data_IF_156529589390
#
_entry.id   IF_156529589390
#
_cell.length_a   1.000
_cell.length_b   1.000
_cell.length_c   1.000
_cell.angle_alpha   90.00
_cell.angle_beta   90.00
_cell.angle_gamma   90.00
#
_symmetry.space_group_name_H-M   'P 1'
#
loop_
_entity.id
_entity.type
_entity.pdbx_description
1 polymer ?
#
# COMPACT_ATOMS: atom_id res chain seq x y z
N UNK A 1 -10.38 -15.72 49.57
CA UNK A 1 -9.09 -14.83 48.70
C UNK A 1 -10.07 -14.35 47.57
N UNK A 2 -9.73 -12.65 47.23
CA UNK A 2 -11.02 -12.38 46.30
C UNK A 2 -9.88 -12.20 44.79
N UNK A 3 -9.82 -12.45 44.23
CA UNK A 3 -8.85 -12.41 42.93
C UNK A 3 -9.50 -10.90 42.13
N UNK A 4 -8.86 -10.58 42.62
CA UNK A 4 -8.30 -8.90 41.85
C UNK A 4 -7.97 -9.27 40.50
N UNK A 5 -9.21 -9.06 39.46
CA UNK A 5 -9.14 -9.07 37.80
C UNK A 5 -8.29 -8.23 37.23
N UNK A 6 -7.01 -7.99 37.52
CA UNK A 6 -5.86 -6.84 36.83
C UNK A 6 -6.53 -6.83 35.00
N UNK A 7 -7.39 -5.91 34.95
CA UNK A 7 -7.82 -5.16 33.82
C UNK A 7 -5.82 -4.31 32.86
N UNK A 8 -5.80 -5.34 32.08
CA UNK A 8 -4.53 -4.47 31.20
C UNK A 8 -4.97 -4.04 30.54
N UNK A 9 -4.96 -2.39 30.20
CA UNK A 9 -5.16 -1.38 28.80
C UNK A 9 -4.70 -2.02 27.60
N UNK A 10 -5.68 -1.73 27.01
CA UNK A 10 -4.87 -2.13 25.58
C UNK A 10 -4.95 -0.79 25.00
N UNK A 11 -3.43 -0.20 24.69
CA UNK A 11 -2.99 0.62 23.96
C UNK A 11 -3.43 0.92 22.24
N UNK A 12 -4.47 1.07 21.92
CA UNK A 12 -4.24 1.31 20.52
C UNK A 12 -4.01 2.29 19.81
N UNK A 13 -3.09 2.00 19.43
CA UNK A 13 -2.11 2.76 17.81
C UNK A 13 -3.49 3.31 17.17
N UNK A 14 -2.93 4.92 16.81
CA UNK A 14 -3.74 5.62 16.17
C UNK A 14 -3.20 4.74 14.61
N UNK A 15 -4.52 4.26 14.00
CA UNK A 15 -4.42 3.47 12.43
C UNK A 15 -5.30 4.82 11.32
N UNK A 16 -3.94 5.03 10.38
CA UNK A 16 -5.02 6.04 9.63
C UNK A 16 -5.53 4.73 8.53
N UNK A 17 -6.26 5.30 7.72
CA UNK A 17 -6.99 4.39 6.87
C UNK A 17 -6.37 4.93 5.47
N UNK A 18 -5.41 3.91 4.60
CA UNK A 18 -4.95 4.27 3.26
C UNK A 18 -6.76 4.19 2.52
N UNK A 19 -6.26 4.14 1.32
CA UNK A 19 -7.23 4.67 0.72
C UNK A 19 -7.06 3.68 -0.88
N UNK A 20 -8.08 2.87 -1.09
CA UNK A 20 -8.03 1.72 -2.30
C UNK A 20 -8.56 2.30 -3.25
N UNK A 21 -8.44 2.68 -4.32
CA UNK A 21 -9.06 3.05 -5.41
C UNK A 21 -8.71 2.78 -6.69
N UNK A 22 -10.08 2.18 -8.09
CA UNK A 22 -9.53 1.78 -9.11
C UNK A 22 -8.96 2.60 -10.01
N UNK A 23 -8.21 1.96 -10.58
CA UNK A 23 -7.16 3.16 -11.58
C UNK A 23 -7.77 3.88 -12.53
N UNK A 24 -7.26 5.10 -11.85
CA UNK A 24 -7.76 6.43 -12.59
C UNK A 24 -6.35 7.30 -13.49
N UNK A 25 -6.54 8.53 -13.85
CA UNK A 25 -5.65 9.42 -14.30
C UNK A 25 -4.52 8.69 -13.87
N UNK A 26 -3.88 8.52 -12.47
CA UNK A 26 -2.70 8.54 -11.49
C UNK A 26 -1.91 7.20 -12.34
N UNK A 27 -2.77 6.28 -12.86
CA UNK A 27 -2.24 5.46 -13.24
C UNK A 27 -1.50 5.56 -14.34
N UNK A 28 -1.20 6.89 -14.95
CA UNK A 28 -0.43 7.24 -16.05
C UNK A 28 0.61 6.34 -16.37
N UNK A 29 0.90 6.37 -17.37
CA UNK A 29 2.51 5.69 -18.11
C UNK A 29 3.37 7.23 -17.51
N UNK A 30 3.10 8.54 -17.36
CA UNK A 30 3.92 9.29 -17.04
C UNK A 30 4.08 9.82 -15.44
N UNK A 31 3.40 8.82 -14.78
CA UNK A 31 3.53 8.62 -13.61
C UNK A 31 4.20 8.41 -12.88
N UNK A 32 5.00 7.11 -13.97
CA UNK A 32 5.45 5.59 -13.41
C UNK A 32 7.33 6.44 -12.97
N UNK A 33 7.73 6.13 -11.90
CA UNK A 33 8.80 6.66 -11.36
C UNK A 33 9.90 6.14 -12.28
N UNK A 34 10.62 6.92 -12.50
CA UNK A 34 12.30 6.37 -13.44
C UNK A 34 13.17 6.00 -12.42
N UNK A 35 13.90 4.86 -12.86
CA UNK A 35 13.55 4.25 -13.92
C UNK A 35 12.77 3.06 -13.34
N UNK A 36 12.01 2.51 -14.17
CA UNK A 36 10.89 1.73 -14.12
C UNK A 36 11.34 0.38 -13.56
N UNK A 37 12.63 -0.40 -13.80
CA UNK A 37 13.10 -1.91 -13.53
C UNK A 37 13.49 -1.56 -11.77
N UNK A 38 13.82 -0.30 -11.18
CA UNK A 38 14.05 0.13 -9.95
C UNK A 38 12.56 0.24 -9.11
N UNK A 39 11.78 0.44 -9.80
CA UNK A 39 10.56 1.30 -9.18
C UNK A 39 9.42 0.09 -9.52
N UNK A 40 9.32 -0.45 -10.54
CA UNK A 40 8.12 -1.93 -10.38
C UNK A 40 8.49 -2.94 -10.11
N UNK A 41 8.27 -3.61 -9.79
CA UNK A 41 8.06 -5.55 -8.92
C UNK A 41 6.85 -6.06 -9.94
N UNK A 42 7.73 -7.35 -10.00
CA UNK A 42 6.42 -8.28 -10.55
C UNK A 42 6.35 -9.76 -9.40
N UNK A 43 5.04 -10.29 -9.28
CA UNK A 43 5.07 -11.55 -8.41
C UNK A 43 4.02 -12.72 -9.04
N UNK A 44 4.16 -13.62 -8.26
CA UNK A 44 3.76 -15.29 -8.79
C UNK A 44 3.90 -15.34 -9.81
N UNK A 45 5.21 -14.98 -10.51
CA UNK A 45 5.67 -15.04 -12.33
C UNK A 45 4.57 -14.52 -13.14
N UNK A 46 4.41 -12.82 -12.50
CA UNK A 46 4.32 -11.87 -13.42
C UNK A 46 2.95 -11.69 -13.45
N UNK A 47 2.05 -12.20 -12.95
CA UNK A 47 0.34 -11.72 -12.71
C UNK A 47 -0.06 -10.92 -11.96
N UNK A 48 0.93 -10.54 -11.03
CA UNK A 48 0.94 -9.38 -9.95
C UNK A 48 2.47 -8.61 -10.12
N UNK A 49 1.94 -7.26 -10.61
CA UNK A 49 2.33 -5.98 -10.52
C UNK A 49 2.48 -5.00 -9.95
N UNK A 50 3.11 -4.40 -9.43
CA UNK A 50 3.18 -3.33 -8.61
C UNK A 50 4.10 -2.44 -8.72
N UNK A 51 4.17 -1.32 -9.22
CA UNK A 51 4.99 0.24 -9.46
C UNK A 51 4.75 1.51 -8.86
N UNK A 52 5.37 2.03 -8.44
CA UNK A 52 5.59 3.65 -7.75
C UNK A 52 4.92 4.34 -8.82
N UNK A 53 4.04 5.48 -8.62
CA UNK A 53 3.93 6.31 -8.98
C UNK A 53 4.08 7.46 -8.77
N UNK A 54 4.40 8.80 -9.47
CA UNK A 54 4.58 10.05 -8.90
C UNK A 54 3.80 11.05 -9.73
N UNK A 55 2.55 11.72 -8.60
CA UNK A 55 1.78 12.31 -9.52
C UNK A 55 2.42 14.21 -9.73
N UNK A 56 3.44 14.29 -9.16
CA UNK A 56 4.16 15.44 -8.90
C UNK A 56 3.27 16.60 -7.86
N UNK A 57 2.33 16.43 -8.14
CA UNK A 57 1.56 17.24 -6.95
C UNK A 57 0.44 16.17 -6.54
N UNK A 58 -0.07 16.77 -4.99
CA UNK A 58 0.07 17.73 -4.27
C UNK A 58 1.83 17.38 -3.75
N UNK A 59 2.72 17.89 -3.81
CA UNK A 59 3.89 17.71 -3.36
C UNK A 59 4.23 16.76 -2.13
N UNK A 60 3.38 17.55 -0.84
CA UNK A 60 3.84 16.64 0.57
C UNK A 60 2.71 15.25 -0.02
N UNK A 61 2.02 14.71 -0.93
CA UNK A 61 1.54 13.82 -1.34
C UNK A 61 0.98 12.79 -2.40
N UNK A 62 2.51 13.45 -3.32
CA UNK A 62 2.58 12.44 -4.65
C UNK A 62 2.95 11.45 -5.06
N UNK A 63 3.42 10.42 -3.78
CA UNK A 63 3.65 9.50 -4.07
C UNK A 63 1.83 8.04 -4.09
N UNK A 64 2.09 7.23 -4.87
CA UNK A 64 1.19 6.29 -4.75
C UNK A 64 1.47 4.73 -5.50
N UNK A 65 0.94 3.90 -4.89
CA UNK A 65 1.30 2.88 -5.43
C UNK A 65 0.27 2.01 -6.00
N UNK A 66 0.69 1.87 -7.30
CA UNK A 66 0.15 1.10 -8.57
C UNK A 66 0.11 -0.85 -8.16
N UNK A 67 -0.96 -1.34 -8.41
CA UNK A 67 -1.16 -2.14 -8.40
C UNK A 67 -1.91 -3.46 -8.95
N UNK A 68 -1.52 -3.97 -10.15
CA UNK A 68 -2.00 -5.00 -11.02
C UNK A 68 -2.36 -6.31 -10.40
N UNK A 69 -3.41 -7.25 -9.96
CA UNK A 69 -3.46 -8.07 -9.91
C UNK A 69 -4.77 -9.17 -10.47
N UNK A 70 -4.93 -10.16 -10.56
CA UNK A 70 -5.84 -11.17 -10.53
C UNK A 70 -6.96 -10.93 -9.26
N UNK A 71 -8.40 -10.99 -9.38
CA UNK A 71 -8.78 -11.87 -10.26
C UNK A 71 -8.82 -11.50 -11.51
N UNK A 72 -8.71 -12.20 -12.66
CA UNK A 72 -9.22 -11.52 -14.17
C UNK A 72 -10.66 -11.70 -14.37
N UNK A 73 -11.04 -10.63 -15.35
CA UNK A 73 -12.49 -10.65 -15.47
C UNK A 73 -12.77 -11.81 -17.11
N UNK A 74 -14.05 -11.56 -17.07
CA UNK A 74 -13.96 -12.68 -18.37
C UNK A 74 -13.53 -12.41 -19.43
N UNK A 75 -13.01 -10.90 -19.57
CA UNK A 75 -12.48 -10.84 -20.83
C UNK A 75 -10.93 -10.76 -20.74
N UNK A 76 -10.68 -11.17 -19.56
CA UNK A 76 -9.15 -11.22 -19.28
C UNK A 76 -8.62 -9.96 -18.64
N UNK A 77 -9.21 -8.87 -18.09
CA UNK A 77 -8.44 -8.06 -17.43
C UNK A 77 -7.95 -8.44 -16.20
N UNK A 78 -6.97 -7.57 -15.85
CA UNK A 78 -6.85 -7.51 -14.41
C UNK A 78 -7.42 -6.74 -13.47
N UNK A 79 -7.28 -6.63 -12.72
CA UNK A 79 -7.74 -6.00 -11.15
C UNK A 79 -6.74 -4.69 -11.45
N UNK A 80 -6.82 -3.41 -11.36
CA UNK A 80 -6.36 -2.41 -11.54
C UNK A 80 -6.40 -0.87 -10.35
N UNK A 81 -5.65 -1.52 -9.09
CA UNK A 81 -5.76 -0.23 -7.71
C UNK A 81 -4.63 0.59 -7.88
N UNK A 82 -5.15 2.02 -7.32
CA UNK A 82 -3.80 3.24 -6.62
C UNK A 82 -4.20 2.60 -5.44
N UNK A 83 -3.61 2.64 -4.93
CA UNK A 83 -3.01 3.37 -2.91
C UNK A 83 -2.61 4.35 -3.12
N UNK A 84 -3.20 5.03 -1.83
CA UNK A 84 -3.21 6.14 -1.48
C UNK A 84 -3.03 6.44 -0.33
N UNK A 85 -2.42 7.51 0.70
CA UNK A 85 -2.80 7.42 2.24
C UNK A 85 -3.81 8.19 2.81
N UNK A 86 -4.48 8.77 1.56
CA UNK A 86 -5.80 8.95 1.84
C UNK A 86 -6.32 9.54 0.57
N UNK A 87 -7.95 10.24 0.52
CA UNK A 87 -8.91 10.55 -0.81
C UNK A 87 -7.89 11.57 -1.33
N UNK A 88 -7.28 11.14 -2.63
CA UNK A 88 -6.90 11.60 -3.57
C UNK A 88 -5.32 12.45 -3.04
N UNK A 89 -5.05 11.87 -2.32
CA UNK A 89 -3.71 12.64 -1.50
C UNK A 89 -2.95 10.94 -1.24
N UNK A 90 -2.02 11.32 -1.74
CA UNK A 90 -0.52 10.06 -1.95
C UNK A 90 0.12 10.49 -0.56
N UNK A 91 1.19 9.80 -0.24
CA UNK A 91 2.35 9.67 0.65
C UNK A 91 3.34 10.73 0.39
N UNK A 92 4.20 10.73 1.35
CA UNK A 92 4.80 11.81 1.23
C UNK A 92 6.20 11.48 0.69
N UNK A 93 6.54 10.00 0.99
CA UNK A 93 7.29 9.23 -0.19
C UNK A 93 7.23 7.73 0.34
N UNK A 94 7.35 7.29 -0.42
CA UNK A 94 7.42 5.29 -0.52
C UNK A 94 8.55 4.67 -0.83
N UNK A 95 9.54 4.20 0.29
CA UNK A 95 10.66 3.68 -0.31
C UNK A 95 10.60 2.28 -0.77
N UNK A 96 10.34 2.39 -2.28
CA UNK A 96 10.54 1.24 -3.02
C UNK A 96 11.06 0.34 -3.11
N UNK A 97 12.58 1.12 -2.94
CA UNK A 97 13.79 -0.54 -2.78
C UNK A 97 13.56 -1.26 -1.73
N UNK A 98 13.10 -0.55 -0.07
CA UNK A 98 13.32 -1.18 1.13
C UNK A 98 11.47 -1.94 0.74
N UNK A 99 11.06 -2.10 -0.03
CA UNK A 99 10.04 -3.08 -0.28
C UNK A 99 10.32 -4.38 0.16
N UNK A 100 9.33 -4.92 1.08
CA UNK A 100 9.50 -6.50 1.32
C UNK A 100 8.66 -7.62 0.83
N UNK A 101 8.87 -8.69 0.22
CA UNK A 101 7.60 -9.50 0.07
C UNK A 101 7.67 -11.06 0.88
N UNK A 102 5.91 -11.03 1.31
CA UNK A 102 6.15 -12.60 2.06
C UNK A 102 4.96 -13.46 1.03
N UNK A 103 5.34 -14.50 1.15
CA UNK A 103 3.35 -15.01 0.33
C UNK A 103 3.57 -16.83 1.58
N UNK A 104 2.34 -16.47 1.88
CA UNK A 104 1.68 -17.59 2.56
C UNK A 104 0.62 -18.14 1.94
N UNK A 105 0.54 -19.33 1.50
CA UNK A 105 -0.46 -19.99 0.70
C UNK A 105 -1.99 -19.74 1.14
N UNK A 106 -2.05 -19.20 2.35
CA UNK A 106 -3.45 -19.47 3.41
C UNK A 106 -3.84 -17.98 3.26
N UNK A 107 -3.00 -17.11 2.52
CA UNK A 107 -3.77 -15.68 2.90
C UNK A 107 -2.93 -14.85 1.48
N UNK A 108 -2.18 -15.37 0.89
CA UNK A 108 -1.78 -14.27 -0.53
C UNK A 108 -0.44 -14.45 -0.49
N UNK A 109 -0.09 -13.33 -1.27
CA UNK A 109 0.84 -12.47 -1.28
C UNK A 109 0.79 -11.07 -0.42
N UNK A 110 1.92 -10.55 0.65
CA UNK A 110 2.03 -9.50 1.34
C UNK A 110 3.23 -8.96 0.80
N UNK A 111 2.58 -7.61 0.69
CA UNK A 111 4.00 -6.01 0.77
C UNK A 111 4.02 -5.47 2.19
N UNK A 112 5.17 -5.52 2.12
CA UNK A 112 5.39 -4.38 3.32
C UNK A 112 6.33 -2.99 3.14
N UNK A 113 5.57 -1.75 2.57
CA UNK A 113 6.51 -0.98 1.84
C UNK A 113 6.46 0.21 3.46
N UNK A 114 7.94 0.49 3.54
CA UNK A 114 8.58 1.66 4.28
C UNK A 114 7.41 2.72 3.88
N UNK A 115 7.50 3.74 4.38
CA UNK A 115 7.55 5.63 3.87
C UNK A 115 6.92 6.48 4.88
N UNK A 116 6.43 7.27 4.26
CA UNK A 116 6.15 8.48 5.18
C UNK A 116 4.94 9.16 4.51
N UNK A 117 4.03 9.74 5.44
CA UNK A 117 2.48 10.82 5.16
C UNK A 117 3.05 12.01 5.92
N UNK A 118 2.38 12.79 5.05
CA UNK A 118 2.23 14.02 5.67
C UNK A 118 1.32 14.16 6.24
N UNK A 119 1.09 14.48 7.73
CA UNK A 119 0.24 14.75 8.62
C UNK A 119 0.42 16.33 9.29
N UNK A 120 -0.44 16.89 8.95
CA UNK A 120 -0.84 18.77 9.43
C UNK A 120 0.57 19.34 9.09
N UNK A 121 1.21 19.40 10.08
CA UNK A 121 2.79 19.83 9.66
C UNK A 121 3.77 19.17 9.65
N UNK A 122 3.39 17.94 9.83
CA UNK A 122 4.89 16.98 10.26
C UNK A 122 4.91 15.54 9.24
N UNK A 123 6.05 15.10 8.94
CA UNK A 123 6.20 13.92 7.85
C UNK A 123 5.85 12.66 9.26
N UNK A 124 5.06 11.70 9.10
CA UNK A 124 5.15 10.83 9.97
C UNK A 124 5.47 9.83 8.93
N UNK A 125 6.87 9.02 9.61
CA UNK A 125 7.20 7.52 9.21
C UNK A 125 6.05 6.20 9.50
N UNK A 126 5.57 5.45 8.37
CA UNK A 126 4.71 4.87 8.38
C UNK A 126 5.38 3.71 7.50
N UNK A 127 4.52 2.06 7.64
CA UNK A 127 4.71 1.09 7.36
C UNK A 127 3.30 0.70 6.11
N UNK A 128 3.36 0.80 4.97
CA UNK A 128 2.37 0.50 3.99
C UNK A 128 2.40 -1.18 3.84
N UNK A 129 0.80 -1.74 4.56
CA UNK A 129 1.26 -3.26 4.33
C UNK A 129 0.15 -3.10 3.26
N UNK A 130 -0.15 -4.28 2.20
CA UNK A 130 -0.66 -4.23 0.84
C UNK A 130 -0.88 -5.90 1.25
N UNK A 131 -1.79 -6.30 1.35
CA UNK A 131 -2.23 -7.91 0.85
C UNK A 131 -3.04 -8.35 -0.10
N UNK A 132 -2.43 -9.25 -1.05
CA UNK A 132 -2.71 -9.92 -2.60
C UNK A 132 -3.64 -10.68 -2.65
N UNK A 133 -4.58 -11.34 -2.55
CA UNK A 133 -4.97 -12.73 -2.64
C UNK A 133 -5.89 -13.04 -4.20
N UNK A 134 -5.17 -13.75 -5.08
CA UNK A 134 -5.26 -13.67 -6.16
C UNK A 134 -6.45 -14.79 -6.67
N UNK A 135 -7.75 -14.70 -5.86
CA UNK A 135 -8.94 -15.29 -6.10
C UNK A 135 -9.99 -14.85 -5.34
N UNK A 136 -9.62 -12.93 -4.59
CA UNK A 136 -10.38 -12.13 -4.12
C UNK A 136 -10.06 -10.87 -4.94
N UNK A 137 -11.59 -10.44 -5.39
CA UNK A 137 -11.41 -8.70 -6.24
C UNK A 137 -10.59 -8.06 -5.00
N UNK A 138 -10.93 -7.45 -3.86
CA UNK A 138 -10.39 -6.98 -3.29
C UNK A 138 -9.06 -6.94 -2.98
N UNK A 139 -8.07 -5.97 -2.53
CA UNK A 139 -7.20 -5.81 -1.49
C UNK A 139 -7.57 -5.68 -0.36
N UNK A 140 -6.42 -6.19 0.34
CA UNK A 140 -6.78 -5.94 2.00
C UNK A 140 -5.12 -4.88 2.21
N UNK A 141 -5.69 -3.41 2.43
CA UNK A 141 -4.20 -2.69 3.13
C UNK A 141 -4.49 -2.02 4.28
N UNK A 142 -3.48 -1.65 5.49
CA UNK A 142 -3.02 -1.60 6.30
C UNK A 142 -2.10 -0.74 6.26
N UNK A 143 -2.18 0.04 6.83
CA UNK A 143 -1.25 0.95 7.13
C UNK A 143 -0.82 1.43 8.67
N UNK A 144 0.47 1.63 9.15
CA UNK A 144 0.52 1.43 10.98
C UNK A 144 1.80 2.80 11.11
N UNK A 145 1.95 3.75 11.79
CA UNK A 145 2.61 4.51 11.93
C UNK A 145 3.83 3.94 12.83
N UNK A 146 4.98 3.88 12.42
CA UNK A 146 6.10 3.74 13.21
C UNK A 146 6.81 5.03 14.30
N UNK A 147 6.53 4.23 15.87
CA UNK A 147 7.16 5.07 16.65
C UNK A 147 8.26 4.49 17.18
N UNK A 148 9.25 5.60 16.83
CA UNK A 148 10.81 5.42 17.20
C UNK A 148 11.23 5.14 19.07
#
# INVERSE_FOLDING_TARGET
MKWLALLLPLVASPAFAAEITPCDWRASTAALVEPWEDNSRSFANGVIRVALLDTVEPAAAAFHLLVLSPPYTALGERQCHVISAAQDMGYLSLDFAGLNAHYDPATGLTLDLPGERYEGEEALPVTLTVRIDQSAPDLLVSEEVRVE
#
